data_IF_377173825326
#
_entry.id   IF_377173825326
#
_cell.length_a   1.000
_cell.length_b   1.000
_cell.length_c   1.000
_cell.angle_alpha   90.00
_cell.angle_beta   90.00
_cell.angle_gamma   90.00
#
_symmetry.space_group_name_H-M   'P 1'
#
loop_
_entity.id
_entity.type
_entity.pdbx_description
1 polymer ?
#
# COMPACT_ATOMS: atom_id res chain seq x y z
N UNK A 1 18.63 7.34 16.16
CA UNK A 1 19.85 7.81 15.70
C UNK A 1 20.77 7.46 15.89
N UNK A 2 21.22 5.96 16.54
CA UNK A 2 22.69 5.38 16.54
C UNK A 2 22.62 4.66 15.48
N UNK A 3 21.90 4.00 14.54
CA UNK A 3 22.54 3.18 13.58
C UNK A 3 23.31 3.99 12.30
N UNK A 4 23.03 4.95 11.94
CA UNK A 4 23.44 5.78 10.63
C UNK A 4 25.23 6.05 11.28
N UNK A 5 25.05 6.52 11.97
CA UNK A 5 26.37 6.88 12.91
C UNK A 5 27.68 5.43 13.19
N UNK A 6 26.82 4.42 13.24
CA UNK A 6 28.08 3.10 13.28
C UNK A 6 28.83 2.85 11.74
N UNK A 7 27.70 3.02 10.93
CA UNK A 7 28.39 2.72 9.60
C UNK A 7 29.26 4.10 9.05
N UNK A 8 28.98 4.87 9.59
CA UNK A 8 29.89 5.96 8.62
C UNK A 8 30.67 6.20 9.70
N UNK A 9 30.97 6.28 10.88
CA UNK A 9 32.09 5.87 11.91
C UNK A 9 32.93 4.43 11.52
N UNK A 10 32.75 3.69 11.21
CA UNK A 10 33.58 2.42 10.89
C UNK A 10 34.00 2.77 9.27
N UNK A 11 33.47 3.81 8.35
CA UNK A 11 33.86 3.41 7.39
C UNK A 11 34.91 5.22 7.45
N UNK A 12 34.92 5.55 8.03
CA UNK A 12 35.81 7.00 8.31
C UNK A 12 36.77 6.28 9.01
N UNK A 13 36.71 5.56 9.93
CA UNK A 13 37.96 4.67 10.85
C UNK A 13 38.63 4.03 10.36
N UNK A 14 38.11 3.04 8.99
CA UNK A 14 38.97 2.50 8.16
C UNK A 14 39.76 3.17 7.08
N UNK A 15 39.44 4.09 6.65
CA UNK A 15 40.24 5.14 5.61
C UNK A 15 41.08 5.73 6.83
N UNK A 16 40.77 6.15 8.29
CA UNK A 16 41.95 6.75 8.68
C UNK A 16 42.92 5.90 8.93
N UNK A 17 42.72 4.66 9.27
CA UNK A 17 43.75 3.49 9.45
C UNK A 17 44.60 3.66 8.19
N UNK A 18 43.84 3.30 7.06
CA UNK A 18 45.05 3.58 5.67
C UNK A 18 45.38 4.45 5.44
N UNK A 19 45.05 5.16 5.94
CA UNK A 19 45.84 7.05 5.43
C UNK A 19 47.07 6.75 6.91
N UNK A 20 47.15 6.40 7.50
CA UNK A 20 47.80 6.53 8.63
C UNK A 20 48.85 5.15 8.51
N UNK A 21 48.38 3.95 7.90
CA UNK A 21 49.44 3.15 6.95
C UNK A 21 50.35 3.36 6.30
N UNK A 22 49.71 4.72 5.24
CA UNK A 22 50.32 5.23 3.74
C UNK A 22 51.58 6.34 4.04
N UNK A 23 50.87 7.20 5.10
CA UNK A 23 52.02 8.25 6.02
C UNK A 23 53.45 7.39 6.79
N UNK A 24 53.01 6.21 7.14
CA UNK A 24 53.95 5.38 7.74
C UNK A 24 54.96 4.47 6.66
N UNK A 25 54.78 4.69 5.58
CA UNK A 25 55.89 4.17 4.61
C UNK A 25 55.73 2.56 4.44
N UNK A 26 54.66 2.42 5.05
CA UNK A 26 54.36 0.74 5.04
C UNK A 26 53.70 0.12 3.79
N UNK A 27 53.10 0.74 3.00
CA UNK A 27 52.93 0.30 1.72
C UNK A 27 52.63 1.33 0.74
N UNK A 28 53.32 0.81 -0.60
CA UNK A 28 53.42 1.58 -1.77
C UNK A 28 52.61 1.33 -3.26
N UNK A 29 51.02 1.22 -2.36
CA UNK A 29 50.16 1.17 -3.41
C UNK A 29 49.39 2.57 -3.39
N UNK A 30 49.05 2.67 -4.58
CA UNK A 30 47.69 3.61 -5.46
C UNK A 30 46.65 3.44 -4.24
N UNK A 31 46.37 4.55 -3.30
CA UNK A 31 45.48 4.40 -1.94
C UNK A 31 43.83 4.57 -2.60
N UNK A 32 43.50 5.08 -4.08
CA UNK A 32 42.45 5.27 -3.96
C UNK A 32 41.41 4.03 -4.87
N UNK A 33 42.08 3.23 -5.85
CA UNK A 33 41.47 2.09 -5.70
C UNK A 33 41.46 0.93 -4.98
N UNK A 34 42.17 0.83 -3.89
CA UNK A 34 42.29 -0.16 -2.75
C UNK A 34 41.38 0.56 -1.68
N UNK A 35 41.16 1.86 -1.76
CA UNK A 35 39.89 2.20 -0.75
C UNK A 35 38.37 1.84 -1.21
N UNK A 36 38.13 2.37 -2.82
CA UNK A 36 37.15 2.13 -3.39
C UNK A 36 36.70 0.63 -3.02
N UNK A 37 37.63 -0.59 -3.28
CA UNK A 37 37.68 -2.24 -3.38
C UNK A 37 37.16 -2.38 -1.86
N UNK A 38 37.63 -1.90 -0.78
CA UNK A 38 37.10 -1.60 0.56
C UNK A 38 35.81 -1.40 0.99
N UNK A 39 35.49 -0.16 0.35
CA UNK A 39 34.87 0.21 0.57
C UNK A 39 33.38 -0.45 0.06
N UNK A 40 33.36 -0.55 -1.12
CA UNK A 40 32.38 -2.07 -2.05
C UNK A 40 32.24 -3.13 -1.43
N UNK A 41 33.74 -4.09 -0.67
CA UNK A 41 33.26 -5.10 0.08
C UNK A 41 32.33 -4.68 1.31
N UNK A 42 32.64 -3.51 2.26
CA UNK A 42 32.42 -3.06 3.19
C UNK A 42 30.56 -3.35 3.15
N UNK A 43 30.66 -2.49 1.87
CA UNK A 43 29.41 -1.89 1.56
C UNK A 43 28.39 -3.01 1.23
N UNK A 44 29.07 -4.38 0.59
CA UNK A 44 28.66 -5.32 0.63
C UNK A 44 28.13 -6.18 1.70
N UNK A 45 29.14 -6.53 2.60
CA UNK A 45 28.78 -7.00 3.77
C UNK A 45 27.88 -6.51 4.78
N UNK A 46 27.61 -4.75 4.61
CA UNK A 46 26.68 -4.00 4.86
C UNK A 46 25.62 -4.88 5.05
N UNK A 47 25.65 -4.38 3.44
CA UNK A 47 23.98 -5.24 3.00
C UNK A 47 23.52 -6.47 3.07
N UNK A 48 24.83 -7.89 3.19
CA UNK A 48 23.70 -8.74 3.27
C UNK A 48 23.88 -9.07 4.89
N UNK A 49 24.52 -8.64 5.50
CA UNK A 49 24.63 -9.02 7.38
C UNK A 49 23.71 -7.69 8.22
N UNK A 50 23.70 -6.37 7.33
CA UNK A 50 22.85 -5.71 8.19
C UNK A 50 21.34 -5.81 9.07
N UNK A 51 20.29 -6.77 8.01
CA UNK A 51 19.33 -6.97 8.19
C UNK A 51 19.33 -8.09 9.10
N UNK A 52 20.30 -8.74 9.63
CA UNK A 52 20.54 -10.12 10.48
C UNK A 52 21.11 -9.22 11.84
N UNK A 53 21.95 -8.66 11.58
CA UNK A 53 22.31 -7.47 12.99
C UNK A 53 21.37 -6.49 13.74
N UNK A 54 20.74 -6.17 12.63
CA UNK A 54 19.95 -4.99 13.48
C UNK A 54 18.28 -5.32 12.89
N UNK A 55 18.01 -6.51 13.59
CA UNK A 55 16.72 -6.62 13.80
C UNK A 55 16.02 -5.30 14.14
N UNK A 56 15.62 -4.10 13.73
CA UNK A 56 14.35 -3.17 14.21
C UNK A 56 13.19 -4.25 14.64
N UNK A 57 12.56 -3.70 15.83
CA UNK A 57 11.89 -4.33 16.83
C UNK A 57 10.75 -3.30 15.77
N UNK A 58 9.88 -4.00 15.04
CA UNK A 58 8.86 -3.25 14.55
C UNK A 58 7.92 -3.04 15.67
N UNK A 59 6.98 -1.63 15.54
CA UNK A 59 6.39 -1.47 16.40
C UNK A 59 5.13 -1.80 15.92
N UNK A 60 4.07 -2.16 16.82
CA UNK A 60 2.85 -2.83 16.56
C UNK A 60 1.94 -2.07 17.05
N UNK A 61 1.22 -1.16 16.83
CA UNK A 61 0.23 -0.46 17.22
C UNK A 61 -1.32 -0.39 16.95
N UNK A 62 -2.00 -0.71 18.15
CA UNK A 62 -3.46 -1.26 17.96
C UNK A 62 -4.03 -0.03 18.10
N UNK A 63 -5.06 0.35 17.39
CA UNK A 63 -5.69 1.60 16.93
C UNK A 63 -6.93 0.82 16.51
N UNK A 64 -8.39 1.96 17.55
CA UNK A 64 -9.86 2.18 17.57
C UNK A 64 -9.81 3.47 17.19
N UNK A 65 -10.64 3.59 16.18
CA UNK A 65 -11.08 5.01 16.09
C UNK A 65 -12.75 5.35 15.75
N UNK A 66 -13.28 6.15 16.81
CA UNK A 66 -14.56 5.97 17.33
C UNK A 66 -15.52 7.04 16.29
N UNK A 67 -16.54 6.33 15.70
CA UNK A 67 -17.21 7.32 15.13
C UNK A 67 -17.86 8.79 15.40
N UNK A 68 -17.81 8.58 16.86
CA UNK A 68 -18.23 9.59 17.44
C UNK A 68 -19.60 10.48 17.13
N UNK A 69 -20.88 9.98 16.60
CA UNK A 69 -21.82 9.75 16.12
C UNK A 69 -22.01 10.58 14.45
N UNK A 70 -20.83 10.20 13.94
CA UNK A 70 -21.21 10.75 12.14
C UNK A 70 -21.62 9.55 11.57
N UNK A 71 -22.71 9.91 10.80
CA UNK A 71 -23.31 9.16 10.14
C UNK A 71 -22.60 8.43 8.53
N UNK A 72 -21.61 8.87 7.97
CA UNK A 72 -20.69 8.80 6.95
C UNK A 72 -19.60 9.47 7.12
N UNK A 73 -18.21 8.35 6.59
CA UNK A 73 -16.86 8.43 6.49
C UNK A 73 -15.71 8.74 5.53
N UNK A 74 -14.94 9.33 5.58
CA UNK A 74 -14.03 9.34 4.10
C UNK A 74 -12.69 8.86 4.86
N UNK A 75 -12.35 8.25 4.46
CA UNK A 75 -11.07 7.20 5.01
C UNK A 75 -9.85 7.21 3.92
N UNK A 76 -8.64 8.11 4.08
CA UNK A 76 -7.68 7.63 3.19
C UNK A 76 -6.55 7.52 3.87
N UNK A 77 -6.10 6.45 3.54
CA UNK A 77 -4.76 5.33 3.61
C UNK A 77 -3.87 5.55 2.62
N UNK A 78 -2.43 5.82 3.25
CA UNK A 78 -1.35 6.14 3.02
C UNK A 78 -0.46 5.19 3.41
N UNK A 79 -0.02 4.35 2.35
CA UNK A 79 0.84 2.99 2.64
C UNK A 79 2.24 3.04 1.71
N UNK A 80 3.50 3.64 2.24
CA UNK A 80 4.17 3.10 1.06
C UNK A 80 4.74 2.34 0.80
N UNK A 81 4.76 0.99 1.27
CA UNK A 81 4.98 -0.58 1.21
C UNK A 81 5.11 -1.57 2.25
N UNK A 82 4.31 -2.52 1.57
CA UNK A 82 3.88 -3.71 2.81
C UNK A 82 2.88 -4.04 2.21
N UNK A 83 2.12 -4.40 3.39
CA UNK A 83 0.47 -5.14 3.15
C UNK A 83 -0.40 -4.51 3.88
N UNK A 84 -1.54 -4.52 2.95
CA UNK A 84 -2.11 -3.69 3.66
C UNK A 84 -3.84 -4.92 3.42
N UNK A 85 -4.31 -5.38 5.01
CA UNK A 85 -5.27 -6.37 4.45
C UNK A 85 -6.73 -5.76 5.58
N UNK A 86 -7.60 -5.57 4.82
CA UNK A 86 -8.79 -5.19 5.05
C UNK A 86 -9.99 -5.78 4.82
N UNK A 87 -10.95 -6.39 5.85
CA UNK A 87 -11.80 -6.70 6.26
C UNK A 87 -13.30 -5.91 6.69
N UNK A 88 -14.47 -6.48 6.96
CA UNK A 88 -15.12 -5.54 7.16
C UNK A 88 -16.19 -6.24 8.50
N UNK A 89 -16.81 -5.57 9.42
CA UNK A 89 -16.83 -5.97 10.52
C UNK A 89 -18.35 -5.14 11.19
N UNK A 90 -19.02 -5.90 12.30
CA UNK A 90 -20.12 -5.23 13.42
C UNK A 90 -19.25 -4.40 14.29
N UNK A 91 -18.57 -3.12 14.17
CA UNK A 91 -17.64 -2.81 15.23
C UNK A 91 -18.77 -1.61 16.13
N UNK A 92 -19.68 -1.93 16.43
CA UNK A 92 -20.67 -0.80 16.94
C UNK A 92 -20.57 0.85 16.67
N UNK A 93 -20.02 1.75 17.68
CA UNK A 93 -19.84 2.76 17.76
C UNK A 93 -18.12 3.51 17.02
N UNK A 94 -17.90 2.03 16.36
CA UNK A 94 -16.35 2.94 15.90
C UNK A 94 -16.19 2.57 14.68
N UNK A 95 -15.54 3.55 14.09
CA UNK A 95 -15.45 3.28 12.42
C UNK A 95 -14.57 2.04 12.11
N UNK A 96 -13.33 2.19 12.31
CA UNK A 96 -12.34 1.17 12.53
C UNK A 96 -11.38 0.81 13.27
N UNK A 97 -11.06 -0.69 13.32
CA UNK A 97 -10.41 -1.62 14.43
C UNK A 97 -9.24 -1.64 13.51
N UNK A 98 -7.81 -1.52 14.08
CA UNK A 98 -6.70 -2.40 13.02
C UNK A 98 -5.37 -2.23 14.55
N UNK A 99 -4.54 -3.20 13.47
CA UNK A 99 -3.31 -3.14 13.82
C UNK A 99 -2.05 -3.11 12.94
N UNK A 100 -1.11 -1.80 13.50
CA UNK A 100 -0.28 -1.41 12.39
C UNK A 100 0.77 -1.72 12.93
N UNK A 101 1.79 -2.88 12.28
CA UNK A 101 2.91 -2.52 12.12
C UNK A 101 3.66 -1.34 11.17
N UNK A 102 5.08 -1.29 11.91
CA UNK A 102 5.55 0.55 11.46
C UNK A 102 4.99 1.49 11.92
N UNK A 103 3.94 1.44 13.11
CA UNK A 103 2.87 2.44 13.31
C UNK A 103 2.00 3.11 12.22
N UNK A 104 1.44 4.19 13.03
CA UNK A 104 0.44 4.89 12.63
C UNK A 104 0.44 6.16 12.93
N UNK A 105 0.83 7.45 11.62
CA UNK A 105 0.37 8.56 12.15
C UNK A 105 -1.47 8.77 11.75
N UNK A 106 -2.27 9.45 12.61
CA UNK A 106 -3.56 9.47 12.18
C UNK A 106 -3.72 11.11 12.37
N UNK A 107 -4.62 11.50 11.18
CA UNK A 107 -5.47 12.89 11.38
C UNK A 107 -6.65 12.75 10.98
N UNK A 108 -7.07 13.51 12.37
CA UNK A 108 -9.12 12.83 12.07
C UNK A 108 -9.30 14.32 12.27
N UNK A 109 -10.81 14.29 11.48
CA UNK A 109 -11.36 15.79 11.36
C UNK A 109 -12.46 15.17 11.36
N UNK A 110 -13.91 16.25 11.46
CA UNK A 110 -15.09 15.91 11.48
C UNK A 110 -15.85 17.23 11.24
N UNK A 111 -16.73 17.09 10.19
CA UNK A 111 -17.22 18.38 9.44
C UNK A 111 -18.70 17.67 9.02
N UNK A 112 -20.02 18.23 10.61
CA UNK A 112 -21.29 17.85 10.51
C UNK A 112 -21.68 16.68 10.58
N UNK A 113 -21.82 15.62 9.97
CA UNK A 113 -22.20 14.25 10.21
C UNK A 113 -21.17 13.46 9.63
N UNK A 114 -20.29 13.69 8.71
CA UNK A 114 -18.74 13.19 8.34
C UNK A 114 -17.57 13.46 9.04
N UNK A 115 -17.12 12.41 9.22
CA UNK A 115 -15.93 12.12 9.78
C UNK A 115 -14.60 11.79 8.89
N UNK A 116 -13.84 12.27 8.57
CA UNK A 116 -12.33 12.12 7.53
C UNK A 116 -11.10 11.92 8.99
N UNK A 117 -10.75 10.76 8.15
CA UNK A 117 -9.34 10.05 8.94
C UNK A 117 -8.55 9.91 7.52
N UNK A 118 -7.35 10.53 8.05
CA UNK A 118 -6.10 10.68 7.16
C UNK A 118 -5.47 9.23 7.63
N UNK A 119 -4.96 8.25 7.20
CA UNK A 119 -4.10 7.07 7.85
C UNK A 119 -2.70 6.89 7.12
N UNK A 120 -1.59 7.20 7.42
CA UNK A 120 -0.05 7.13 7.32
C UNK A 120 0.72 6.50 8.01
N UNK A 121 1.35 5.80 7.09
CA UNK A 121 2.90 5.56 7.54
C UNK A 121 3.77 6.28 8.03
N UNK A 122 4.51 6.17 9.40
CA UNK A 122 5.57 7.41 10.01
C UNK A 122 6.54 8.06 9.16
N UNK A 123 6.66 9.19 8.44
CA UNK A 123 7.91 9.66 7.91
C UNK A 123 9.23 9.14 7.95
N UNK A 124 9.67 8.46 9.50
CA UNK A 124 10.59 8.41 9.69
C UNK A 124 10.87 6.80 9.45
N UNK A 125 9.71 6.17 8.62
CA UNK A 125 10.11 4.89 8.30
C UNK A 125 10.30 5.05 6.44
N UNK A 126 9.49 5.59 6.11
CA UNK A 126 9.44 6.10 4.39
C UNK A 126 10.71 6.79 4.44
N UNK A 127 11.71 7.20 5.23
CA UNK A 127 12.75 8.24 5.03
C UNK A 127 14.31 7.38 4.45
N UNK A 128 13.80 5.65 5.46
CA UNK A 128 14.60 4.56 5.24
C UNK A 128 14.73 3.78 4.00
N UNK A 129 15.14 4.17 3.06
CA UNK A 129 15.33 2.99 1.97
C UNK A 129 16.79 2.17 2.32
N UNK A 130 16.24 1.34 3.03
CA UNK A 130 17.70 0.77 3.67
C UNK A 130 17.66 -0.25 2.76
N UNK A 131 18.88 -0.39 2.05
CA UNK A 131 18.76 -2.06 1.42
C UNK A 131 18.64 -2.87 2.25
N UNK A 132 18.05 -4.13 2.10
CA UNK A 132 17.46 -5.52 2.76
C UNK A 132 16.72 -5.25 4.03
N UNK A 133 16.33 -4.20 4.48
CA UNK A 133 14.72 -4.23 4.93
C UNK A 133 13.55 -4.94 3.84
N UNK A 134 13.35 -6.26 5.15
CA UNK A 134 11.57 -6.70 3.67
C UNK A 134 10.55 -5.91 4.92
N UNK A 135 10.02 -5.32 3.77
CA UNK A 135 8.75 -4.51 3.28
C UNK A 135 7.75 -5.41 3.59
N UNK A 136 7.64 -6.56 3.75
CA UNK A 136 6.70 -7.36 4.20
C UNK A 136 6.41 -7.65 5.68
N UNK A 137 7.41 -6.99 6.41
CA UNK A 137 7.21 -6.73 7.84
C UNK A 137 6.39 -5.55 8.15
N UNK A 138 5.93 -4.36 7.08
CA UNK A 138 5.14 -3.52 7.41
C UNK A 138 3.79 -4.05 6.98
N UNK A 139 2.73 -4.23 7.77
CA UNK A 139 1.44 -5.21 7.87
C UNK A 139 0.48 -4.41 8.13
N UNK A 140 -0.23 -3.48 7.70
CA UNK A 140 -1.52 -2.92 8.26
C UNK A 140 -3.09 -4.38 8.24
N UNK A 141 -3.43 -4.68 9.39
CA UNK A 141 -4.79 -5.60 9.13
C UNK A 141 -5.45 -4.51 9.68
N UNK A 142 -6.58 -4.28 8.85
CA UNK A 142 -7.89 -3.42 9.75
C UNK A 142 -8.83 -4.07 9.76
N UNK A 143 -9.98 -3.80 10.16
CA UNK A 143 -11.46 -3.75 10.07
C UNK A 143 -12.07 -2.73 10.10
N UNK A 144 -13.08 -2.36 9.05
CA UNK A 144 -14.17 -1.82 8.84
C UNK A 144 -15.31 -1.85 9.31
N UNK A 145 -16.02 -0.77 9.66
CA UNK A 145 -17.30 -0.37 10.15
C UNK A 145 -18.20 -1.11 8.85
N UNK A 146 -19.08 -2.16 8.67
CA UNK A 146 -20.18 -1.99 7.61
C UNK A 146 -21.18 -1.59 7.06
N UNK A 147 -21.54 -0.82 8.54
CA UNK A 147 -23.14 -0.26 8.78
C UNK A 147 -23.33 1.34 8.48
N UNK A 148 -21.85 1.59 8.26
CA UNK A 148 -21.64 3.44 7.71
C UNK A 148 -20.92 3.04 6.24
N UNK A 149 -22.00 4.33 5.10
CA UNK A 149 -21.39 4.83 4.19
C UNK A 149 -20.17 5.34 4.11
N UNK A 150 -19.43 4.64 3.49
CA UNK A 150 -18.02 4.85 3.20
C UNK A 150 -17.52 5.05 2.07
N UNK A 151 -16.67 6.41 1.74
CA UNK A 151 -15.86 6.70 1.24
C UNK A 151 -14.23 6.24 1.15
N UNK A 152 -13.43 5.44 0.41
CA UNK A 152 -12.10 5.01 0.77
C UNK A 152 -11.38 5.23 -0.45
N UNK A 153 -9.91 5.75 0.00
CA UNK A 153 -8.56 6.34 -0.53
C UNK A 153 -7.88 5.28 -0.16
N UNK A 154 -7.14 4.94 -1.15
CA UNK A 154 -6.11 3.80 -1.05
C UNK A 154 -4.93 4.37 -1.58
N UNK A 155 -3.69 5.01 -1.10
CA UNK A 155 -2.57 5.29 -2.38
C UNK A 155 -1.26 4.75 -1.60
N UNK A 156 -1.25 3.39 -2.43
CA UNK A 156 -0.09 2.52 -2.16
C UNK A 156 1.09 2.44 -3.13
N UNK A 157 2.32 2.78 -2.33
CA UNK A 157 3.43 2.57 -3.32
C UNK A 157 3.76 1.38 -3.59
N UNK A 158 4.56 0.43 -2.88
CA UNK A 158 4.85 -1.14 -3.43
C UNK A 158 4.07 -1.94 -2.74
N UNK A 159 3.91 -3.09 -2.55
CA UNK A 159 3.19 -4.37 -2.09
C UNK A 159 2.33 -4.96 -2.49
N UNK A 160 1.51 -5.23 -1.40
CA UNK A 160 0.31 -6.24 -1.55
C UNK A 160 -1.02 -5.29 -0.56
N UNK A 161 -2.49 -5.23 -1.43
CA UNK A 161 -3.30 -4.72 -0.91
C UNK A 161 -4.56 -5.64 -1.17
N UNK A 162 -5.34 -6.32 -0.02
CA UNK A 162 -6.44 -7.61 0.03
C UNK A 162 -7.33 -6.38 0.65
N UNK A 163 -8.37 -6.16 -0.16
CA UNK A 163 -9.61 -5.86 0.78
C UNK A 163 -10.92 -6.45 0.39
N UNK A 164 -10.91 -7.31 1.40
CA UNK A 164 -12.77 -7.42 1.52
C UNK A 164 -13.80 -6.80 1.86
N UNK A 165 -14.13 -5.84 1.26
CA UNK A 165 -15.14 -4.42 1.14
C UNK A 165 -16.97 -5.62 1.16
N UNK A 166 -17.02 -6.65 0.89
CA UNK A 166 -18.01 -7.78 0.16
C UNK A 166 -19.67 -6.41 1.58
N UNK A 167 -19.02 -6.96 3.08
CA UNK A 167 -20.32 -6.39 3.34
C UNK A 167 -20.18 -5.05 4.13
N UNK A 168 -19.73 -4.05 3.40
CA UNK A 168 -19.16 -2.70 3.40
C UNK A 168 -20.45 -2.02 2.81
N UNK A 169 -20.62 -0.50 2.91
CA UNK A 169 -21.33 0.32 2.31
C UNK A 169 -20.65 1.80 1.54
N UNK A 170 -19.70 0.91 1.20
CA UNK A 170 -18.99 1.84 0.04
C UNK A 170 -19.88 2.59 -1.22
N UNK A 171 -19.55 3.54 -1.03
CA UNK A 171 -20.04 4.48 -1.99
C UNK A 171 -19.12 5.07 -3.30
N UNK A 172 -17.53 5.70 -2.61
CA UNK A 172 -16.75 5.57 -3.61
C UNK A 172 -15.25 4.74 -3.10
N UNK A 173 -14.61 4.39 -4.16
CA UNK A 173 -13.26 3.52 -3.55
C UNK A 173 -12.48 3.94 -5.22
N UNK A 174 -11.14 4.77 -4.49
CA UNK A 174 -10.03 5.29 -4.66
C UNK A 174 -9.19 4.24 -4.64
N UNK A 175 -8.32 3.52 -5.75
CA UNK A 175 -7.05 2.79 -5.56
C UNK A 175 -6.09 3.33 -6.38
N UNK A 176 -5.20 3.89 -5.74
CA UNK A 176 -3.85 4.12 -6.42
C UNK A 176 -2.74 3.77 -6.38
N UNK A 177 -2.02 2.94 -7.03
CA UNK A 177 -0.69 2.05 -6.83
C UNK A 177 0.05 2.05 -7.81
N UNK A 178 1.61 2.23 -6.99
CA UNK A 178 2.63 2.05 -8.09
C UNK A 178 3.16 0.90 -8.48
N UNK A 179 3.88 0.05 -7.76
CA UNK A 179 4.21 -1.21 -8.35
C UNK A 179 3.64 -2.55 -7.11
N UNK A 180 2.31 -2.89 -7.33
CA UNK A 180 1.54 -4.13 -6.38
C UNK A 180 0.79 -5.17 -6.71
N UNK A 181 0.81 -5.81 -6.09
CA UNK A 181 -0.95 -6.65 -6.03
C UNK A 181 -1.77 -6.28 -5.62
N UNK A 182 -2.75 -5.55 -6.08
CA UNK A 182 -4.34 -5.26 -5.53
C UNK A 182 -5.82 -6.39 -5.37
N UNK A 183 -5.72 -6.92 -4.87
CA UNK A 183 -7.44 -7.73 -4.55
C UNK A 183 -7.95 -6.72 -4.16
N UNK A 184 -9.24 -6.62 -4.82
CA UNK A 184 -10.44 -6.23 -4.11
C UNK A 184 -11.68 -7.05 -4.76
N UNK A 185 -12.19 -7.25 -3.17
CA UNK A 185 -13.94 -8.05 -3.48
C UNK A 185 -14.68 -6.83 -3.02
N UNK A 186 -15.55 -6.43 -4.07
CA UNK A 186 -16.74 -5.01 -4.07
C UNK A 186 -17.86 -5.69 -3.33
N UNK A 187 -18.84 -4.51 -2.92
CA UNK A 187 -19.79 -4.38 -2.02
C UNK A 187 -20.94 -5.13 -2.39
N UNK A 188 -21.70 -5.61 -1.74
CA UNK A 188 -23.06 -6.12 -2.48
C UNK A 188 -24.04 -5.59 -2.44
N UNK A 189 -24.23 -4.64 -0.86
CA UNK A 189 -25.32 -3.29 -0.75
C UNK A 189 -25.38 -2.61 -0.77
N UNK A 190 -24.21 -2.03 -1.35
CA UNK A 190 -23.81 -0.50 -1.06
C UNK A 190 -25.04 0.36 -1.70
N UNK A 191 -25.71 -0.32 -2.97
CA UNK A 191 -26.63 0.70 -4.19
C UNK A 191 -25.73 0.77 -5.13
N UNK A 192 -24.97 1.86 -5.43
CA UNK A 192 -24.15 2.29 -6.32
C UNK A 192 -22.77 2.67 -5.54
N UNK A 193 -21.91 1.99 -5.96
CA UNK A 193 -20.24 2.30 -5.95
C UNK A 193 -19.89 2.61 -6.83
N UNK A 194 -18.83 3.90 -6.83
CA UNK A 194 -18.05 4.22 -8.34
C UNK A 194 -16.51 3.67 -7.93
N UNK A 195 -16.02 2.91 -8.78
CA UNK A 195 -14.67 2.95 -8.31
C UNK A 195 -13.82 3.38 -9.50
N UNK A 196 -12.57 4.26 -8.89
CA UNK A 196 -11.69 4.31 -9.64
C UNK A 196 -10.11 3.76 -9.32
N UNK A 197 -9.45 3.23 -10.60
CA UNK A 197 -7.83 2.85 -10.05
C UNK A 197 -7.26 3.14 -10.97
N UNK A 198 -5.86 3.65 -10.17
CA UNK A 198 -4.95 4.17 -10.84
C UNK A 198 -3.61 3.13 -10.47
N UNK A 199 -3.09 2.66 -11.83
CA UNK A 199 -1.85 1.73 -12.00
C UNK A 199 -1.03 2.08 -12.41
N UNK A 200 0.55 2.36 -11.70
CA UNK A 200 1.74 2.25 -12.76
C UNK A 200 2.08 0.66 -13.08
N UNK A 201 2.58 0.20 -12.42
CA UNK A 201 3.59 -1.31 -12.75
C UNK A 201 2.27 -2.65 -11.89
N UNK A 202 1.49 -2.74 -11.98
CA UNK A 202 0.48 -3.67 -11.14
C UNK A 202 -0.44 -4.66 -11.46
N UNK A 203 -0.60 -5.43 -10.82
CA UNK A 203 -1.67 -6.53 -10.70
C UNK A 203 -2.91 -5.76 -9.99
N UNK A 204 -4.39 -5.77 -10.64
CA UNK A 204 -5.78 -5.22 -10.18
C UNK A 204 -6.47 -6.59 -10.50
N UNK A 205 -6.95 -6.54 -9.43
CA UNK A 205 -7.50 -8.54 -9.09
C UNK A 205 -9.02 -7.39 -8.40
N UNK A 206 -10.72 -7.27 -9.28
CA UNK A 206 -11.47 -7.04 -8.69
C UNK A 206 -12.56 -8.19 -8.99
N UNK A 207 -13.24 -8.14 -8.04
CA UNK A 207 -14.20 -9.63 -7.79
C UNK A 207 -15.47 -8.72 -7.50
N UNK A 208 -16.50 -8.78 -8.38
CA UNK A 208 -17.62 -8.56 -8.38
C UNK A 208 -18.85 -9.54 -7.67
N UNK A 209 -19.16 -8.93 -7.28
CA UNK A 209 -20.02 -10.32 -6.20
C UNK A 209 -21.37 -10.42 -6.83
N UNK A 210 -21.74 -11.57 -6.93
CA UNK A 210 -23.06 -12.17 -7.22
C UNK A 210 -24.05 -11.26 -6.77
N UNK A 211 -25.01 -11.06 -8.03
CA UNK A 211 -26.38 -10.24 -7.82
C UNK A 211 -26.00 -8.48 -7.86
N UNK A 212 -24.58 -8.32 -7.95
CA UNK A 212 -24.30 -6.90 -8.64
C UNK A 212 -23.86 -6.52 -9.81
N UNK A 213 -24.29 -5.57 -10.53
CA UNK A 213 -24.14 -5.60 -12.21
C UNK A 213 -23.24 -4.50 -12.01
N UNK A 214 -22.08 -5.10 -12.86
CA UNK A 214 -21.31 -3.90 -13.35
C UNK A 214 -20.84 -3.17 -14.45
N UNK A 215 -20.34 -1.86 -14.77
CA UNK A 215 -19.91 -1.53 -15.48
C UNK A 215 -18.37 -1.02 -15.35
N UNK A 216 -17.63 -1.45 -16.35
CA UNK A 216 -16.48 -1.65 -17.01
C UNK A 216 -15.56 -0.51 -17.41
N UNK A 217 -14.69 0.53 -17.35
CA UNK A 217 -14.05 1.06 -18.82
C UNK A 217 -12.59 0.79 -18.13
N UNK A 218 -11.71 0.48 -19.66
CA UNK A 218 -10.61 0.39 -19.29
C UNK A 218 -9.83 1.43 -20.31
N UNK A 219 -8.56 2.07 -19.35
CA UNK A 219 -7.84 2.76 -20.39
C UNK A 219 -6.48 2.44 -20.14
N UNK A 220 -5.61 1.36 -20.75
CA UNK A 220 -4.59 0.65 -20.24
C UNK A 220 -3.45 0.14 -21.51
N UNK A 221 -2.53 0.49 -21.58
CA UNK A 221 -1.12 0.69 -21.92
C UNK A 221 -0.61 -0.86 -22.36
N UNK A 222 0.46 -1.05 -21.58
CA UNK A 222 0.43 -2.69 -21.83
C UNK A 222 0.33 -3.54 -20.51
N UNK A 223 -1.11 -3.77 -20.87
CA UNK A 223 -1.75 -4.98 -19.88
C UNK A 223 -2.61 -5.98 -20.33
N UNK A 224 -2.45 -6.85 -19.97
CA UNK A 224 -3.13 -7.73 -19.85
C UNK A 224 -4.37 -8.04 -19.22
N UNK A 225 -5.60 -8.18 -20.13
CA UNK A 225 -7.08 -7.84 -19.81
C UNK A 225 -7.63 -9.23 -19.46
N UNK A 226 -8.14 -9.60 -18.32
CA UNK A 226 -8.85 -10.61 -18.28
C UNK A 226 -10.48 -10.06 -17.50
N UNK A 227 -11.27 -10.11 -18.88
CA UNK A 227 -13.00 -9.63 -18.14
C UNK A 227 -13.55 -10.82 -17.86
N UNK A 228 -14.70 -11.30 -17.27
CA UNK A 228 -15.74 -12.04 -17.52
C UNK A 228 -16.78 -11.80 -18.22
N UNK A 229 -16.70 -12.00 -19.62
CA UNK A 229 -17.21 -11.31 -20.83
C UNK A 229 -18.87 -12.09 -21.14
N UNK A 230 -18.64 -13.01 -19.75
CA UNK A 230 -20.23 -13.76 -19.79
C UNK A 230 -21.32 -12.56 -18.88
N UNK A 231 -21.07 -12.19 -17.79
CA UNK A 231 -21.46 -11.32 -17.02
C UNK A 231 -21.40 -10.02 -17.81
N UNK A 232 -20.36 -9.70 -18.04
CA UNK A 232 -19.88 -8.23 -18.50
C UNK A 232 -19.59 -7.80 -20.44
N UNK A 233 -20.85 -8.40 -21.13
CA UNK A 233 -20.34 -8.31 -22.65
C UNK A 233 -20.14 -6.97 -22.95
N UNK A 234 -18.88 -6.78 -23.63
CA UNK A 234 -18.68 -5.50 -24.44
C UNK A 234 -19.54 -5.51 -25.73
N UNK A 235 -19.79 -4.02 -25.16
CA UNK A 235 -21.15 -3.00 -26.13
C UNK A 235 -19.69 -1.86 -26.36
N UNK A 236 -19.50 -1.60 -27.47
CA UNK A 236 -18.47 -0.73 -27.73
C UNK A 236 -16.75 -0.65 -27.26
N UNK A 237 -16.61 0.32 -26.22
CA UNK A 237 -15.51 0.24 -25.04
C UNK A 237 -15.75 -0.14 -24.10
N UNK A 238 -17.02 0.19 -23.80
CA UNK A 238 -17.67 -0.76 -22.35
C UNK A 238 -18.19 -1.90 -21.86
N UNK A 239 -17.61 -2.87 -21.18
CA UNK A 239 -17.51 -4.11 -20.68
C UNK A 239 -18.93 -3.71 -19.83
N UNK A 240 -20.25 -4.21 -19.74
CA UNK A 240 -21.26 -3.89 -18.72
C UNK A 240 -22.55 -5.05 -18.75
N UNK A 241 -22.91 -4.96 -17.15
CA UNK A 241 -23.88 -5.77 -17.13
C UNK A 241 -25.36 -5.69 -17.85
N UNK A 242 -26.15 -6.84 -18.35
CA UNK A 242 -27.13 -6.14 -19.34
C UNK A 242 -28.16 -5.68 -18.59
N UNK A 243 -28.50 -5.43 -17.23
CA UNK A 243 -29.18 -5.28 -16.16
C UNK A 243 -28.82 -3.91 -15.18
N UNK A 244 -27.48 -3.23 -16.05
CA UNK A 244 -26.96 -2.44 -14.86
C UNK A 244 -27.52 -1.53 -14.96
N UNK A 245 -28.40 -0.55 -15.58
CA UNK A 245 -29.08 0.60 -15.43
C UNK A 245 -30.12 0.14 -14.46
N UNK A 246 -31.02 -0.68 -14.33
CA UNK A 246 -31.99 -1.13 -13.67
C UNK A 246 -31.78 -1.98 -12.23
N UNK A 247 -30.43 -2.09 -12.30
CA UNK A 247 -30.07 -3.16 -10.90
C UNK A 247 -30.19 -2.10 -9.25
N UNK A 248 -30.53 -3.15 -8.37
CA UNK A 248 -30.41 -2.12 -7.06
C UNK A 248 -29.32 -1.77 -6.57
N UNK A 249 -28.18 -3.29 -7.01
CA UNK A 249 -26.82 -2.59 -6.55
C UNK A 249 -25.58 -3.10 -7.62
N UNK A 250 -25.04 -2.12 -8.03
CA UNK A 250 -24.27 -1.75 -9.28
C UNK A 250 -22.63 -1.33 -9.15
N UNK A 251 -21.95 -1.24 -9.83
CA UNK A 251 -20.52 -0.86 -9.29
C UNK A 251 -20.01 -0.25 -10.84
N UNK A 252 -20.09 0.93 -10.94
CA UNK A 252 -19.34 1.64 -12.38
C UNK A 252 -17.60 1.89 -11.71
N UNK A 253 -16.69 0.85 -12.73
CA UNK A 253 -15.57 0.92 -12.41
C UNK A 253 -14.88 1.18 -13.59
N UNK A 254 -13.86 2.08 -13.38
CA UNK A 254 -12.94 2.88 -14.12
C UNK A 254 -11.37 2.62 -14.02
N UNK A 255 -10.48 1.68 -14.90
CA UNK A 255 -9.28 1.13 -14.47
C UNK A 255 -8.18 2.15 -15.26
N UNK A 256 -7.71 3.37 -14.87
CA UNK A 256 -6.32 3.42 -15.81
C UNK A 256 -4.70 2.42 -15.19
N UNK A 257 -4.30 1.94 -16.12
CA UNK A 257 -3.32 1.08 -15.77
C UNK A 257 -2.02 1.32 -16.69
N UNK A 258 -1.00 1.17 -16.86
CA UNK A 258 0.43 1.56 -17.55
C UNK A 258 0.82 0.26 -17.80
N UNK A 259 1.44 -0.55 -17.08
CA UNK A 259 1.71 -2.33 -17.40
C UNK A 259 0.76 -3.03 -16.27
N UNK A 260 0.92 -4.78 -16.69
CA UNK A 260 0.10 -5.32 -15.47
C UNK A 260 -0.66 -6.13 -16.30
N UNK A 261 -1.37 -6.89 -15.11
CA UNK A 261 -2.69 -7.99 -15.13
C UNK A 261 -3.92 -7.17 -14.18
N UNK A 262 -4.99 -6.73 -15.37
CA UNK A 262 -6.29 -7.29 -15.04
C UNK A 262 -6.59 -7.90 -15.30
N UNK A 263 -7.91 -8.63 -13.60
CA UNK A 263 -8.48 -9.15 -13.68
C UNK A 263 -10.27 -8.95 -13.32
N UNK A 264 -11.48 -8.85 -13.97
CA UNK A 264 -12.57 -8.49 -13.35
C UNK A 264 -13.60 -9.75 -14.00
N UNK A 265 -13.96 -10.05 -12.49
CA UNK A 265 -14.78 -11.33 -12.34
C UNK A 265 -16.01 -11.05 -11.32
#
# INVERSE_FOLDING_TARGET
MKRNNFFWGSMVLVAGVLLLLKTLGLFTFNFWPVFWAIMLILAGVWFLLGPRLFKADMIEEQVTIPLEGASEADIRFNHGAGRILVNSGNLGGNLLNGTFTGGLEKEISRSGSSLSANLSMPQRVLGVAIPGVDFKGFAWNLTLNRDVPLRLHFSTGAGESVLDLSDTLVKELRVETGASATRVKLPMRAGQTRVTAKAGMASLEFSVPQGVSARIRLDTGMSSNKIDTNRFPLTGSVYQSPDFDTAANRVDIEIEAGMGGIDVR
#
